data_IF_803202351518
#
_entry.id   IF_803202351518
#
_cell.length_a   1.000
_cell.length_b   1.000
_cell.length_c   1.000
_cell.angle_alpha   90.00
_cell.angle_beta   90.00
_cell.angle_gamma   90.00
#
_symmetry.space_group_name_H-M   'P 1'
#
loop_
_entity.id
_entity.type
_entity.pdbx_description
1 polymer ?
#
# COMPACT_ATOMS: atom_id res chain seq x y z
N UNK A 1 13.38 -17.21 70.34
CA UNK A 1 14.60 -16.74 69.55
C UNK A 1 13.20 -17.50 68.27
N UNK A 2 13.38 -18.85 67.80
CA UNK A 2 12.60 -19.00 66.39
C UNK A 2 11.34 -18.55 66.54
N UNK A 3 10.41 -18.16 67.88
CA UNK A 3 8.78 -17.84 67.58
C UNK A 3 9.00 -15.95 66.62
N UNK A 4 9.79 -15.55 66.92
CA UNK A 4 10.08 -14.20 66.43
C UNK A 4 10.29 -14.10 65.14
N UNK A 5 11.16 -15.36 64.24
CA UNK A 5 11.76 -15.54 63.26
C UNK A 5 10.78 -15.86 61.93
N UNK A 6 9.75 -17.02 62.93
CA UNK A 6 8.52 -17.24 62.45
C UNK A 6 7.59 -16.01 61.46
N UNK A 7 7.36 -15.22 62.77
CA UNK A 7 6.91 -13.97 62.70
C UNK A 7 6.99 -13.06 61.83
N UNK A 8 8.55 -13.18 61.71
CA UNK A 8 9.18 -12.06 60.85
C UNK A 8 8.97 -12.66 59.08
N UNK A 9 8.79 -14.04 58.85
CA UNK A 9 8.94 -14.29 57.80
C UNK A 9 7.63 -14.55 57.55
N UNK A 10 6.68 -14.53 58.26
CA UNK A 10 5.07 -14.49 57.72
C UNK A 10 4.50 -13.70 57.19
N UNK A 11 5.43 -12.05 57.96
CA UNK A 11 4.84 -10.68 57.48
C UNK A 11 5.56 -10.45 56.56
N UNK A 12 6.76 -10.96 55.89
CA UNK A 12 7.48 -10.78 54.67
C UNK A 12 6.52 -11.32 53.54
N UNK A 13 6.77 -12.54 53.81
CA UNK A 13 5.20 -13.36 52.94
C UNK A 13 4.20 -12.77 52.39
N UNK A 14 3.57 -12.35 53.82
CA UNK A 14 2.30 -11.36 53.36
C UNK A 14 2.73 -9.96 52.38
N UNK A 15 3.60 -9.51 53.04
CA UNK A 15 4.23 -8.15 51.93
C UNK A 15 4.44 -8.46 50.63
N UNK A 16 5.07 -10.12 50.45
CA UNK A 16 5.84 -9.87 49.12
C UNK A 16 4.44 -10.39 48.04
N UNK A 17 3.41 -10.83 49.06
CA UNK A 17 1.78 -11.63 48.41
C UNK A 17 1.53 -10.57 48.11
N UNK A 18 0.83 -9.24 48.60
CA UNK A 18 0.67 -7.85 48.45
C UNK A 18 1.48 -7.63 47.41
N UNK A 19 2.54 -7.25 47.01
CA UNK A 19 2.90 -6.53 45.99
C UNK A 19 2.61 -6.95 44.79
N UNK A 20 3.02 -8.70 44.99
CA UNK A 20 2.85 -9.39 43.54
C UNK A 20 1.21 -9.23 43.27
N UNK A 21 0.33 -9.05 44.07
CA UNK A 21 -1.39 -8.95 43.21
C UNK A 21 -1.31 -7.38 43.15
N UNK A 22 -0.62 -6.70 42.87
CA UNK A 22 -0.52 -5.20 42.87
C UNK A 22 -0.03 -5.35 41.89
N UNK A 23 1.11 -5.93 41.54
CA UNK A 23 1.30 -6.19 40.23
C UNK A 23 0.88 -6.70 39.18
N UNK A 24 0.04 -7.54 39.17
CA UNK A 24 -0.53 -8.58 38.73
C UNK A 24 -1.95 -7.73 38.01
N UNK A 25 -2.49 -6.57 38.76
CA UNK A 25 -3.55 -5.61 38.69
C UNK A 25 -3.44 -5.00 37.98
N UNK A 26 -2.06 -4.22 38.02
CA UNK A 26 -1.20 -3.33 37.14
C UNK A 26 -1.05 -3.94 35.37
N UNK A 27 -0.34 -5.56 35.44
CA UNK A 27 -0.25 -5.65 34.20
C UNK A 27 -1.27 -6.07 33.47
N UNK A 28 -2.42 -6.30 34.45
CA UNK A 28 -4.00 -6.73 33.84
C UNK A 28 -4.72 -5.54 33.26
N UNK A 29 -4.56 -4.50 34.32
CA UNK A 29 -4.78 -3.06 33.14
C UNK A 29 -4.20 -2.57 32.16
N UNK A 30 -2.77 -2.52 32.18
CA UNK A 30 -1.93 -2.41 31.02
C UNK A 30 -2.25 -2.93 29.90
N UNK A 31 -2.74 -4.59 30.42
CA UNK A 31 -2.42 -5.83 28.52
C UNK A 31 -4.44 -4.95 28.54
N UNK A 32 -5.56 -4.89 28.63
CA UNK A 32 -6.87 -4.48 28.49
C UNK A 32 -6.35 -2.66 27.82
N UNK A 33 -5.62 -2.00 28.36
CA UNK A 33 -4.86 -1.19 28.03
C UNK A 33 -4.69 -0.77 26.10
N UNK A 34 -3.91 -1.89 26.54
CA UNK A 34 -2.91 -2.67 25.33
C UNK A 34 -3.68 -3.26 24.10
N UNK A 35 -4.63 -3.96 24.69
CA UNK A 35 -5.77 -4.46 23.89
C UNK A 35 -6.54 -3.70 22.79
N UNK A 36 -6.98 -2.82 23.64
CA UNK A 36 -7.98 -1.89 22.97
C UNK A 36 -7.35 -0.75 22.31
N UNK A 37 -5.91 -0.80 22.37
CA UNK A 37 -5.29 0.56 21.45
C UNK A 37 -4.99 -0.11 19.92
N UNK A 38 -4.29 -1.74 20.25
CA UNK A 38 -4.49 -3.07 19.06
C UNK A 38 -5.76 -2.62 18.30
N UNK A 39 -7.20 -3.25 18.92
CA UNK A 39 -8.18 -3.10 18.04
C UNK A 39 -8.40 -1.90 17.86
N UNK A 40 -8.28 -0.85 17.87
CA UNK A 40 -8.44 0.38 17.81
C UNK A 40 -7.79 0.90 16.31
N UNK A 41 -6.22 0.09 16.18
CA UNK A 41 -5.63 0.45 15.36
C UNK A 41 -5.18 -0.56 14.01
N UNK A 42 -6.36 -1.80 14.16
CA UNK A 42 -6.99 -2.86 13.45
C UNK A 42 -7.89 -2.04 12.68
N UNK A 43 -8.80 -1.55 13.74
CA UNK A 43 -10.40 -0.83 13.39
C UNK A 43 -9.66 0.34 11.77
N UNK A 44 -8.50 0.85 12.24
CA UNK A 44 -8.57 2.01 11.55
C UNK A 44 -8.14 1.76 9.96
N UNK A 45 -7.13 0.32 10.49
CA UNK A 45 -6.40 0.04 9.51
C UNK A 45 -7.08 -0.45 8.00
N UNK A 46 -8.06 -1.49 8.72
CA UNK A 46 -9.09 -2.15 8.23
C UNK A 46 -10.28 -0.92 7.28
N UNK A 47 -10.35 0.32 8.08
CA UNK A 47 -11.41 1.04 7.38
C UNK A 47 -10.41 1.80 6.16
N UNK A 48 -9.28 1.99 6.70
CA UNK A 48 -8.28 2.52 5.10
C UNK A 48 -8.01 1.40 4.24
N UNK A 49 -7.77 0.72 4.11
CA UNK A 49 -7.89 -0.52 2.99
C UNK A 49 -9.31 -0.48 2.29
N UNK A 50 -10.00 -0.64 3.33
CA UNK A 50 -11.80 -0.50 2.75
C UNK A 50 -11.57 0.44 1.54
N UNK A 51 -11.56 1.67 2.14
CA UNK A 51 -11.57 3.08 1.33
C UNK A 51 -11.11 3.10 -0.03
N UNK A 52 -9.54 2.45 0.43
CA UNK A 52 -8.73 2.77 -1.18
C UNK A 52 -8.62 1.73 -1.77
N UNK A 53 -9.27 0.28 -1.61
CA UNK A 53 -9.57 -1.06 -2.52
C UNK A 53 -11.11 -0.48 -3.28
N UNK A 54 -12.41 0.45 -2.70
CA UNK A 54 -13.19 1.02 -3.28
C UNK A 54 -12.55 2.37 -4.30
N UNK A 55 -11.75 2.91 -3.73
CA UNK A 55 -11.53 4.16 -4.69
C UNK A 55 -10.34 3.27 -6.11
N UNK A 56 -9.25 2.13 -5.72
CA UNK A 56 -8.78 1.58 -6.84
C UNK A 56 -9.78 1.26 -7.70
N UNK A 57 -11.25 0.55 -7.73
CA UNK A 57 -12.14 0.05 -8.40
C UNK A 57 -12.55 0.87 -9.41
N UNK A 58 -12.79 1.97 -9.04
CA UNK A 58 -13.42 3.38 -8.96
C UNK A 58 -12.72 4.42 -10.45
N UNK A 59 -11.48 3.96 -9.83
CA UNK A 59 -10.68 4.68 -11.02
C UNK A 59 -10.24 4.14 -12.27
N UNK A 60 -9.84 2.39 -12.07
CA UNK A 60 -9.82 1.40 -12.67
C UNK A 60 -10.94 1.23 -13.96
N UNK A 61 -12.71 1.47 -13.20
CA UNK A 61 -13.55 1.12 -14.08
C UNK A 61 -13.70 2.67 -14.89
N UNK A 62 -13.54 3.59 -14.22
CA UNK A 62 -14.00 5.20 -14.81
C UNK A 62 -13.10 5.88 -15.79
N UNK A 63 -11.64 5.10 -15.53
CA UNK A 63 -10.70 5.35 -16.35
C UNK A 63 -10.21 4.47 -17.62
N UNK A 64 -11.00 3.28 -17.39
CA UNK A 64 -10.26 2.03 -18.04
C UNK A 64 -8.58 2.11 -17.87
N UNK A 65 -8.20 2.21 -16.75
CA UNK A 65 -6.78 2.46 -16.41
C UNK A 65 -6.82 1.31 -15.50
N UNK A 66 -6.16 -0.26 -15.39
CA UNK A 66 -5.54 -0.34 -13.83
C UNK A 66 -3.60 -0.23 -14.14
N UNK A 67 -3.18 -0.42 -12.61
CA UNK A 67 -1.62 -0.38 -12.82
C UNK A 67 -1.75 -1.48 -11.68
N UNK A 68 -0.96 -1.83 -12.25
CA UNK A 68 -0.15 -3.63 -11.77
C UNK A 68 1.61 -3.47 -10.94
N UNK A 69 1.67 -3.58 -10.17
CA UNK A 69 2.93 -4.34 -9.88
C UNK A 69 3.86 -5.22 -10.41
N UNK A 70 4.81 -5.76 -11.55
CA UNK A 70 5.13 -6.25 -11.70
C UNK A 70 6.40 -7.03 -11.29
N UNK A 71 6.86 -7.79 -11.42
CA UNK A 71 8.30 -8.33 -11.12
C UNK A 71 9.50 -7.64 -11.53
N UNK A 72 10.57 -7.51 -10.77
CA UNK A 72 11.76 -6.78 -10.91
C UNK A 72 11.31 -5.10 -10.40
N UNK A 73 10.61 -4.87 -9.96
CA UNK A 73 9.79 -3.26 -8.89
C UNK A 73 9.66 -2.32 -10.55
N UNK A 74 8.78 -3.42 -11.57
CA UNK A 74 8.34 -2.40 -12.50
C UNK A 74 6.31 -2.09 -12.29
N UNK A 75 6.06 -0.86 -12.66
CA UNK A 75 4.87 -1.35 -13.39
C UNK A 75 3.93 -1.47 -14.24
N UNK A 76 3.10 -1.83 -14.39
CA UNK A 76 2.43 -1.86 -15.64
C UNK A 76 1.25 -1.39 -15.35
N UNK A 77 0.92 -0.71 -16.66
CA UNK A 77 -0.31 0.28 -16.92
C UNK A 77 -1.08 -0.16 -18.39
N UNK A 78 -2.53 -0.75 -17.61
CA UNK A 78 -3.06 -1.76 -18.94
C UNK A 78 -4.65 -0.65 -18.76
N UNK A 79 -4.08 -0.41 -20.21
CA UNK A 79 -5.61 1.04 -20.98
C UNK A 79 -6.60 0.27 -21.35
N UNK A 80 -8.10 0.14 -21.20
CA UNK A 80 -9.14 -0.39 -21.85
C UNK A 80 -9.88 0.14 -22.06
N UNK A 81 -11.05 0.04 -23.25
CA UNK A 81 -12.09 1.19 -23.08
C UNK A 81 -11.26 2.14 -24.51
N UNK A 82 -10.38 1.48 -24.85
CA UNK A 82 -9.30 2.22 -26.08
C UNK A 82 -10.27 2.16 -27.72
N UNK A 83 -10.42 0.75 -27.88
CA UNK A 83 -11.17 0.75 -29.03
C UNK A 83 -12.67 -0.09 -28.73
N UNK A 84 -13.05 0.78 -29.63
CA UNK A 84 -14.85 1.20 -29.08
C UNK A 84 -15.32 -0.31 -30.20
N UNK A 85 -15.22 -0.86 -31.01
CA UNK A 85 -15.21 -2.49 -31.24
C UNK A 85 -14.97 -3.30 -30.34
N UNK A 86 -13.47 -3.17 -29.39
CA UNK A 86 -13.66 -4.51 -28.65
C UNK A 86 -12.82 -3.88 -27.45
N UNK A 87 -14.02 -3.19 -26.78
CA UNK A 87 -13.84 -2.28 -24.98
C UNK A 87 -12.80 -3.55 -24.48
N UNK A 88 -12.75 -4.85 -24.05
CA UNK A 88 -11.78 -5.53 -22.99
C UNK A 88 -10.49 -5.57 -23.98
N UNK A 89 -9.80 -5.18 -24.90
CA UNK A 89 -8.94 -5.17 -25.81
C UNK A 89 -8.00 -4.43 -25.28
N UNK A 90 -6.60 -4.58 -24.70
CA UNK A 90 -5.87 -4.03 -23.48
C UNK A 90 -4.29 -3.07 -24.74
N UNK A 91 -4.58 -2.08 -24.02
CA UNK A 91 -3.24 -1.12 -24.72
C UNK A 91 -2.57 -1.45 -23.01
N UNK A 92 -0.73 -1.96 -23.61
CA UNK A 92 -0.16 -1.94 -22.45
C UNK A 92 1.18 -1.06 -22.30
N UNK A 93 1.89 -0.41 -21.41
CA UNK A 93 3.13 -0.28 -21.44
C UNK A 93 3.84 -0.75 -19.89
N UNK A 94 5.01 -0.90 -19.99
CA UNK A 94 5.13 -1.10 -18.57
C UNK A 94 6.69 -0.18 -18.02
N UNK A 95 6.65 0.05 -17.06
CA UNK A 95 7.58 1.36 -16.50
C UNK A 95 8.48 1.28 -15.29
N UNK A 96 9.97 1.28 -14.91
CA UNK A 96 10.73 1.55 -14.07
C UNK A 96 10.88 2.53 -13.57
N UNK A 97 11.69 2.63 -12.74
CA UNK A 97 12.67 3.53 -12.11
C UNK A 97 14.29 3.01 -11.97
N UNK A 98 14.84 3.61 -13.25
CA UNK A 98 16.24 3.34 -13.51
C UNK A 98 17.21 3.59 -11.90
N UNK A 99 18.24 3.18 -12.24
CA UNK A 99 19.43 3.29 -11.12
C UNK A 99 19.75 4.62 -11.17
N UNK A 100 19.73 6.00 -11.76
CA UNK A 100 19.38 7.49 -11.50
C UNK A 100 18.20 7.72 -11.15
N UNK A 101 16.97 6.77 -10.95
CA UNK A 101 15.80 7.20 -10.28
C UNK A 101 15.41 8.42 -11.43
N UNK A 102 15.13 7.62 -12.71
CA UNK A 102 14.60 8.07 -14.00
C UNK A 102 13.25 7.19 -14.18
N UNK A 103 12.70 7.76 -14.93
CA UNK A 103 11.55 6.47 -15.71
C UNK A 103 11.95 5.95 -16.63
N UNK A 104 11.81 4.87 -16.60
CA UNK A 104 12.28 3.95 -18.18
C UNK A 104 11.11 3.27 -18.13
N UNK A 105 10.20 3.26 -19.27
CA UNK A 105 9.60 2.53 -20.65
C UNK A 105 10.40 1.24 -20.43
N UNK A 106 10.26 -0.07 -20.27
CA UNK A 106 10.51 -1.36 -20.51
C UNK A 106 10.04 -2.02 -21.33
N UNK A 107 8.50 -1.73 -21.92
CA UNK A 107 7.98 -2.61 -22.73
C UNK A 107 6.59 -1.80 -23.14
N UNK A 108 6.34 -1.86 -24.45
CA UNK A 108 4.99 -0.46 -24.83
C UNK A 108 4.04 -1.68 -25.73
N UNK A 109 2.71 -2.38 -25.66
CA UNK A 109 2.18 -2.96 -26.48
C UNK A 109 0.64 -2.66 -27.03
N UNK A 110 0.50 -1.83 -27.90
CA UNK A 110 0.93 -2.30 -29.26
C UNK A 110 2.31 -0.89 -29.25
N UNK A 111 3.06 -1.10 -30.13
CA UNK A 111 4.52 -0.61 -29.93
C UNK A 111 3.86 0.84 -30.68
N UNK A 112 4.38 1.94 -30.23
CA UNK A 112 4.30 3.72 -30.21
C UNK A 112 5.66 4.72 -30.28
N UNK A 113 5.39 5.06 -31.70
CA UNK A 113 6.52 5.56 -32.52
C UNK A 113 7.18 7.20 -31.20
N UNK A 114 5.88 7.00 -30.86
CA UNK A 114 6.57 8.44 -29.83
C UNK A 114 6.51 8.63 -27.89
N UNK A 115 6.62 7.03 -27.77
CA UNK A 115 6.87 6.95 -26.38
C UNK A 115 8.68 6.85 -25.86
N UNK A 116 9.61 7.10 -26.61
CA UNK A 116 10.41 7.82 -26.46
C UNK A 116 10.65 9.38 -26.27
N UNK A 117 9.99 10.03 -26.91
CA UNK A 117 9.49 11.56 -26.85
C UNK A 117 8.92 11.50 -25.58
N UNK A 118 7.69 10.88 -25.25
CA UNK A 118 7.20 11.09 -24.05
C UNK A 118 8.10 10.34 -22.42
N UNK A 119 8.56 9.80 -22.51
CA UNK A 119 9.66 9.39 -21.64
C UNK A 119 10.90 10.34 -21.47
N UNK A 120 11.54 11.16 -22.57
CA UNK A 120 12.18 12.31 -22.59
C UNK A 120 11.57 13.84 -21.65
N UNK A 121 10.29 13.66 -21.95
CA UNK A 121 9.76 14.79 -21.58
C UNK A 121 9.14 14.20 -19.89
N UNK A 122 8.76 13.34 -19.56
CA UNK A 122 8.66 12.64 -18.07
C UNK A 122 9.50 13.45 -17.25
N UNK A 123 10.65 12.68 -17.87
CA UNK A 123 12.27 12.66 -17.36
C UNK A 123 12.66 14.74 -16.77
N UNK A 124 12.27 15.27 -18.02
CA UNK A 124 12.56 16.72 -17.35
C UNK A 124 11.18 17.30 -17.24
N UNK A 125 10.04 17.13 -16.88
CA UNK A 125 9.38 17.92 -16.08
C UNK A 125 8.79 17.34 -15.26
N UNK A 126 8.89 15.94 -14.94
CA UNK A 126 8.48 15.07 -13.98
C UNK A 126 6.88 14.91 -13.33
N UNK A 127 5.76 15.45 -14.97
CA UNK A 127 4.72 15.69 -15.09
C UNK A 127 4.09 14.18 -15.57
N UNK A 128 3.92 13.25 -14.47
CA UNK A 128 3.58 11.92 -14.65
C UNK A 128 1.89 11.72 -15.63
N UNK A 129 1.07 12.92 -14.67
CA UNK A 129 0.17 13.04 -15.45
C UNK A 129 -0.26 13.31 -17.02
N UNK A 130 0.44 14.35 -17.16
CA UNK A 130 0.83 14.22 -19.04
C UNK A 130 1.11 13.24 -19.19
N UNK A 131 2.16 12.41 -19.09
CA UNK A 131 2.53 11.65 -19.59
C UNK A 131 1.52 9.99 -20.26
N UNK A 132 0.95 9.84 -18.94
CA UNK A 132 0.09 8.78 -18.82
C UNK A 132 -1.19 9.47 -20.12
N UNK A 133 -1.29 10.50 -19.46
CA UNK A 133 -2.39 11.26 -21.03
C UNK A 133 -2.47 11.08 -22.16
N UNK A 134 -0.87 11.40 -22.52
CA UNK A 134 -0.44 11.49 -24.25
C UNK A 134 -0.46 10.17 -24.35
N UNK A 135 0.42 8.99 -23.89
CA UNK A 135 0.18 7.39 -23.55
C UNK A 135 -1.14 7.14 -24.38
N UNK A 136 -2.33 7.27 -23.72
CA UNK A 136 -3.61 6.65 -23.69
C UNK A 136 -3.64 7.59 -24.92
N UNK A 137 -3.91 8.93 -25.61
CA UNK A 137 -4.15 9.61 -26.79
C UNK A 137 -4.17 9.02 -27.63
N UNK A 138 -2.10 8.68 -27.67
CA UNK A 138 -1.68 7.90 -28.43
C UNK A 138 -2.02 6.40 -29.09
N UNK A 139 -2.51 5.90 -27.63
CA UNK A 139 -2.90 4.43 -28.39
C UNK A 139 -4.46 4.44 -28.80
N UNK A 140 -5.55 5.49 -28.26
CA UNK A 140 -6.39 5.82 -29.01
C UNK A 140 -6.04 6.18 -30.52
N UNK A 141 -5.62 6.67 -30.88
CA UNK A 141 -4.98 7.04 -32.05
C UNK A 141 -4.73 6.08 -33.30
N UNK A 142 -4.04 4.99 -32.32
CA UNK A 142 -3.10 3.70 -32.97
C UNK A 142 -4.76 2.94 -33.52
N UNK A 143 -5.86 2.69 -32.10
CA UNK A 143 -7.06 1.77 -32.42
C UNK A 143 -7.97 2.54 -33.66
N UNK A 144 -7.69 3.67 -34.25
CA UNK A 144 -8.85 4.04 -35.53
C UNK A 144 -8.00 3.30 -36.92
N UNK A 145 -6.94 3.42 -36.41
CA UNK A 145 -5.95 2.71 -38.12
C UNK A 145 -6.56 0.83 -38.09
#
# INVERSE_FOLDING_TARGET
QHLTEIKSNINQEEEQKKDLTDSIQELKEELIKKKEIIASINKAAKERVERLCKSKVLFEERLGLEICRIHSEQLQFIFRHIDHKDPDKSYVFTLSINEQGDYEVTSCTPPLDCIEEFQLKVRETNNFSVFVANIKKAFTAVSYK
#
